data_IF_315141985494
#
_entry.id   IF_315141985494
#
_cell.length_a   1.000
_cell.length_b   1.000
_cell.length_c   1.000
_cell.angle_alpha   90.00
_cell.angle_beta   90.00
_cell.angle_gamma   90.00
#
_symmetry.space_group_name_H-M   'P 1'
#
loop_
_entity.id
_entity.type
_entity.pdbx_description
1 polymer ?
#
# COMPACT_ATOMS: atom_id res chain seq x y z
N UNK A 1 -35.46 -63.70 -2.00
CA UNK A 1 -35.40 -63.49 -2.84
C UNK A 1 -36.31 -61.14 -3.02
N UNK A 2 -35.54 -60.61 -3.81
CA UNK A 2 -35.58 -59.40 -3.92
C UNK A 2 -35.62 -58.58 -2.68
N UNK A 3 -34.87 -57.17 -2.60
CA UNK A 3 -34.37 -56.59 -3.86
C UNK A 3 -34.01 -54.84 -3.47
N UNK A 4 -32.51 -54.86 -3.63
CA UNK A 4 -31.74 -53.85 -3.27
C UNK A 4 -32.25 -52.58 -3.86
N UNK A 5 -32.61 -51.18 -3.20
CA UNK A 5 -33.40 -50.10 -3.66
C UNK A 5 -33.95 -49.28 -2.50
N UNK A 6 -32.94 -49.19 -1.52
CA UNK A 6 -33.46 -47.33 -1.15
C UNK A 6 -32.06 -46.95 -0.44
N UNK A 7 -31.32 -46.87 -1.11
CA UNK A 7 -30.27 -46.04 -0.69
C UNK A 7 -29.81 -44.53 -1.67
N UNK A 8 -31.51 -44.13 -2.06
CA UNK A 8 -30.82 -42.85 -3.02
C UNK A 8 -31.88 -41.53 -2.45
N UNK A 9 -32.45 -41.64 -1.27
CA UNK A 9 -33.46 -41.01 -0.73
C UNK A 9 -33.28 -40.74 0.75
N UNK A 10 -32.77 -39.07 0.95
CA UNK A 10 -32.34 -39.16 2.24
C UNK A 10 -30.93 -37.90 2.50
N UNK A 11 -30.16 -38.11 1.20
CA UNK A 11 -29.40 -37.04 1.37
C UNK A 11 -29.83 -35.98 0.98
N UNK A 12 -31.22 -35.37 0.97
CA UNK A 12 -31.89 -34.35 1.03
C UNK A 12 -32.59 -33.65 1.99
N UNK A 13 -32.26 -33.97 3.82
CA UNK A 13 -32.53 -33.69 4.92
C UNK A 13 -31.77 -32.52 5.48
N UNK A 14 -29.97 -32.39 4.76
CA UNK A 14 -29.47 -31.21 5.15
C UNK A 14 -29.40 -29.90 4.84
N UNK A 15 -30.36 -29.27 4.52
CA UNK A 15 -30.68 -28.01 3.85
C UNK A 15 -31.93 -27.43 4.20
N UNK A 16 -32.04 -27.27 5.30
CA UNK A 16 -32.94 -26.63 6.24
C UNK A 16 -32.81 -26.27 7.38
N UNK A 17 -31.07 -25.39 7.49
CA UNK A 17 -30.99 -24.44 8.33
C UNK A 17 -31.39 -23.39 8.16
N UNK A 18 -32.59 -22.47 8.21
CA UNK A 18 -32.92 -21.26 8.03
C UNK A 18 -31.66 -20.15 8.03
N UNK A 19 -31.12 -19.45 7.50
CA UNK A 19 -29.89 -18.53 7.31
C UNK A 19 -30.07 -17.67 9.00
N UNK A 20 -28.62 -17.90 9.76
CA UNK A 20 -28.66 -17.28 10.53
C UNK A 20 -28.05 -16.08 10.12
N UNK A 21 -28.95 -14.78 9.77
CA UNK A 21 -28.51 -13.69 10.01
C UNK A 21 -27.81 -13.08 10.80
N UNK A 22 -26.12 -13.70 10.56
CA UNK A 22 -25.29 -12.64 11.61
C UNK A 22 -25.49 -11.40 11.02
N UNK A 23 -25.97 -10.91 12.38
CA UNK A 23 -26.46 -9.36 12.67
C UNK A 23 -24.72 -9.26 12.28
N UNK A 24 -23.85 -8.81 11.03
CA UNK A 24 -22.38 -8.47 11.83
C UNK A 24 -22.90 -6.82 11.74
N UNK A 25 -22.51 -6.37 12.96
CA UNK A 25 -22.34 -5.37 13.59
C UNK A 25 -20.97 -4.39 12.72
N UNK A 26 -21.31 -3.43 12.27
CA UNK A 26 -20.03 -2.95 11.54
C UNK A 26 -20.02 -1.95 12.69
N UNK A 27 -18.91 -2.15 13.32
CA UNK A 27 -18.74 -1.17 14.56
C UNK A 27 -17.41 -0.43 13.78
N UNK A 28 -18.20 0.71 13.81
CA UNK A 28 -17.18 1.42 13.02
C UNK A 28 -15.81 1.84 14.36
N UNK A 29 -14.80 2.16 13.82
CA UNK A 29 -13.32 2.09 14.30
C UNK A 29 -13.23 3.35 15.52
N UNK A 30 -13.16 2.76 16.76
CA UNK A 30 -13.04 3.81 17.98
C UNK A 30 -12.64 5.15 17.53
N UNK A 31 -11.70 5.79 16.68
CA UNK A 31 -11.69 6.98 16.26
C UNK A 31 -12.38 7.22 14.66
N UNK A 32 -12.90 6.37 14.61
CA UNK A 32 -14.63 7.11 13.22
C UNK A 32 -15.12 7.56 13.87
N UNK A 33 -15.98 6.87 15.43
CA UNK A 33 -16.85 7.42 16.15
C UNK A 33 -16.82 8.67 16.65
N UNK A 34 -15.29 9.14 16.65
CA UNK A 34 -15.13 10.31 17.35
C UNK A 34 -15.94 11.73 16.78
N UNK A 35 -16.97 12.29 17.60
CA UNK A 35 -17.19 13.72 16.57
C UNK A 35 -16.40 14.28 16.35
N UNK A 36 -15.23 15.04 17.24
CA UNK A 36 -14.20 15.88 16.41
C UNK A 36 -13.97 15.69 15.64
N UNK A 37 -13.18 14.34 15.00
CA UNK A 37 -12.53 13.78 14.12
C UNK A 37 -13.72 13.72 12.65
N UNK A 38 -15.39 13.59 13.10
CA UNK A 38 -16.06 13.71 11.99
C UNK A 38 -16.48 15.14 11.57
N UNK A 39 -16.54 16.09 12.64
CA UNK A 39 -16.68 17.10 12.36
C UNK A 39 -15.19 17.96 11.72
N UNK A 40 -14.11 17.75 12.15
CA UNK A 40 -13.06 18.13 11.57
C UNK A 40 -13.02 17.96 9.89
N UNK A 41 -13.18 16.62 9.64
CA UNK A 41 -12.78 16.07 8.23
C UNK A 41 -14.37 16.66 7.44
N UNK A 42 -15.64 16.95 7.89
CA UNK A 42 -16.68 17.69 7.14
C UNK A 42 -16.23 19.25 6.52
N UNK A 43 -15.66 19.69 7.85
CA UNK A 43 -14.82 21.21 7.47
C UNK A 43 -13.70 20.93 6.16
N UNK A 44 -12.77 20.00 6.53
CA UNK A 44 -11.79 20.21 5.72
C UNK A 44 -12.34 20.07 4.46
N UNK A 45 -13.39 19.04 4.00
CA UNK A 45 -13.50 18.60 2.48
C UNK A 45 -14.46 19.94 2.52
N UNK A 46 -14.95 20.66 2.79
CA UNK A 46 -16.05 21.82 2.57
C UNK A 46 -14.78 22.60 2.02
N UNK A 47 -14.00 23.46 3.16
CA UNK A 47 -13.54 24.87 3.17
C UNK A 47 -11.74 24.30 2.88
N UNK A 48 -11.35 23.40 2.76
CA UNK A 48 -9.86 22.75 2.60
C UNK A 48 -8.94 23.50 3.38
N UNK A 49 -9.61 23.87 4.53
CA UNK A 49 -8.52 24.44 5.60
C UNK A 49 -8.92 23.23 6.75
N UNK A 50 -7.80 23.41 7.93
CA UNK A 50 -7.41 23.12 8.91
C UNK A 50 -6.99 23.70 10.28
N UNK A 51 -7.77 23.81 11.21
CA UNK A 51 -7.36 25.11 11.76
C UNK A 51 -6.87 25.95 10.91
N UNK A 52 -4.86 26.53 11.38
CA UNK A 52 -4.03 27.13 10.60
C UNK A 52 -3.77 26.65 9.12
N UNK A 53 -3.37 25.35 8.88
CA UNK A 53 -2.73 25.00 7.75
C UNK A 53 -3.96 24.46 6.57
N UNK A 54 -3.61 25.08 5.46
CA UNK A 54 -4.90 25.40 3.81
C UNK A 54 -3.83 24.15 3.22
N UNK A 55 -4.94 23.62 2.51
CA UNK A 55 -4.95 22.09 1.55
C UNK A 55 -4.94 22.89 0.56
N UNK A 56 -4.28 23.38 -0.15
CA UNK A 56 -4.00 23.99 -1.83
C UNK A 56 -4.81 23.30 -2.65
N UNK A 57 -4.96 21.48 -2.84
CA UNK A 57 -5.27 21.23 -3.34
C UNK A 57 -7.00 20.37 -3.14
N UNK A 58 -7.51 21.04 -1.65
CA UNK A 58 -8.86 20.61 -1.43
C UNK A 58 -9.61 22.24 -1.53
N UNK A 59 -9.13 23.19 -1.92
CA UNK A 59 -9.92 24.07 -2.00
C UNK A 59 -10.71 24.11 -2.88
N UNK A 60 -12.13 24.37 -2.94
CA UNK A 60 -12.80 24.72 -4.24
C UNK A 60 -12.84 26.15 -4.18
N UNK A 61 -12.31 26.53 -5.34
CA UNK A 61 -12.58 27.88 -6.26
C UNK A 61 -13.70 28.21 -6.18
N UNK A 62 -14.40 28.71 -5.30
CA UNK A 62 -16.19 28.94 -5.35
C UNK A 62 -15.78 30.89 -5.27
N UNK A 63 -14.72 31.44 -5.03
CA UNK A 63 -14.72 32.59 -4.63
C UNK A 63 -13.76 33.58 -5.60
N UNK A 64 -13.40 33.40 -7.01
CA UNK A 64 -12.83 34.17 -7.83
C UNK A 64 -14.19 35.14 -8.96
N UNK A 65 -14.63 35.75 -8.26
CA UNK A 65 -15.60 36.65 -9.51
C UNK A 65 -15.06 37.25 -10.19
N UNK A 66 -15.00 36.71 -11.84
CA UNK A 66 -15.02 37.08 -13.00
C UNK A 66 -13.11 37.30 -13.33
N UNK A 67 -13.00 35.78 -14.01
CA UNK A 67 -12.21 36.41 -15.16
C UNK A 67 -13.09 35.12 -16.55
N UNK A 68 -13.78 35.37 -16.96
CA UNK A 68 -14.67 35.60 -18.62
C UNK A 68 -13.27 35.03 -19.51
N UNK A 69 -12.86 33.76 -19.88
CA UNK A 69 -12.02 33.38 -20.48
C UNK A 69 -11.09 32.18 -20.73
N UNK A 70 -11.78 31.45 -19.13
CA UNK A 70 -10.62 30.30 -19.64
C UNK A 70 -11.39 29.16 -19.65
N UNK A 71 -12.30 28.86 -20.22
CA UNK A 71 -13.40 27.86 -20.04
C UNK A 71 -12.79 27.37 -22.00
N UNK A 72 -11.86 26.49 -21.95
CA UNK A 72 -11.32 25.52 -22.95
C UNK A 72 -11.22 24.45 -22.75
N UNK A 73 -10.96 23.67 -21.33
CA UNK A 73 -10.85 22.49 -21.49
C UNK A 73 -11.66 21.81 -20.28
N UNK A 74 -12.95 21.03 -20.06
CA UNK A 74 -13.01 20.39 -19.00
C UNK A 74 -12.15 19.81 -18.60
N UNK A 75 -11.36 19.81 -17.61
CA UNK A 75 -10.22 19.24 -17.12
C UNK A 75 -11.11 17.50 -17.07
N UNK A 76 -9.89 16.77 -17.13
CA UNK A 76 -10.73 15.13 -17.51
C UNK A 76 -11.65 14.48 -16.34
N UNK A 77 -12.67 13.74 -16.02
CA UNK A 77 -13.50 13.16 -15.38
C UNK A 77 -12.26 13.20 -14.14
N UNK A 78 -11.65 11.98 -14.49
CA UNK A 78 -10.37 11.07 -14.09
C UNK A 78 -9.69 12.61 -12.50
N UNK A 79 -9.20 13.01 -13.69
CA UNK A 79 -8.29 14.24 -12.98
C UNK A 79 -8.89 14.76 -11.89
N UNK A 80 -10.33 15.18 -12.15
CA UNK A 80 -11.26 15.89 -10.87
C UNK A 80 -11.39 14.98 -9.90
N UNK A 81 -11.82 13.95 -10.09
CA UNK A 81 -11.86 13.07 -9.25
C UNK A 81 -10.88 12.43 -8.22
N UNK A 82 -9.81 12.56 -9.20
CA UNK A 82 -8.42 11.85 -8.21
C UNK A 82 -8.28 13.22 -7.42
N UNK A 83 -8.42 14.27 -7.95
CA UNK A 83 -8.07 15.74 -6.98
C UNK A 83 -8.88 15.59 -5.64
N UNK A 84 -10.39 15.08 -5.72
CA UNK A 84 -11.55 14.58 -4.70
C UNK A 84 -10.99 13.78 -3.58
N UNK A 85 -10.32 12.64 -4.49
CA UNK A 85 -9.86 11.51 -3.78
C UNK A 85 -8.66 12.25 -2.85
N UNK A 86 -7.92 12.44 -3.23
CA UNK A 86 -6.72 12.89 -2.84
C UNK A 86 -7.18 13.92 -1.64
N UNK A 87 -8.01 15.15 -1.35
CA UNK A 87 -8.19 15.80 -0.94
C UNK A 87 -9.21 15.28 0.32
N UNK A 88 -9.98 14.23 -0.02
CA UNK A 88 -10.43 13.58 1.10
C UNK A 88 -9.23 12.49 1.93
N UNK A 89 -8.52 11.83 1.50
CA UNK A 89 -7.20 11.37 2.28
C UNK A 89 -6.76 11.88 2.76
N UNK A 90 -6.06 13.20 2.44
CA UNK A 90 -5.52 13.96 3.31
C UNK A 90 -6.02 14.65 4.55
N UNK A 91 -7.35 15.01 4.17
CA UNK A 91 -8.33 15.51 5.39
C UNK A 91 -8.40 14.42 6.52
N UNK A 92 -8.42 13.20 6.03
CA UNK A 92 -8.67 12.18 7.10
C UNK A 92 -7.22 12.07 7.91
N UNK A 93 -5.92 12.22 7.04
CA UNK A 93 -4.68 12.19 7.60
C UNK A 93 -4.79 13.04 8.72
N UNK A 94 -4.56 14.64 8.55
CA UNK A 94 -4.59 15.57 9.53
C UNK A 94 -5.66 15.62 10.49
N UNK A 95 -7.01 15.19 9.90
CA UNK A 95 -7.56 15.54 11.43
C UNK A 95 -7.36 14.24 12.43
N UNK A 96 -7.14 13.01 11.87
CA UNK A 96 -6.37 11.90 12.52
C UNK A 96 -5.36 12.35 13.80
N UNK A 97 -4.89 12.97 12.37
CA UNK A 97 -2.98 13.49 13.00
C UNK A 97 -3.57 14.21 14.91
N UNK A 98 -4.20 15.46 14.44
CA UNK A 98 -4.87 16.19 15.29
C UNK A 98 -5.28 16.31 16.19
N UNK A 99 -6.26 15.04 16.25
CA UNK A 99 -7.18 14.32 17.45
C UNK A 99 -6.15 13.54 18.35
N UNK A 100 -5.07 13.01 17.38
CA UNK A 100 -4.22 12.22 18.55
C UNK A 100 -3.22 12.85 19.07
N UNK A 101 -2.86 14.19 18.63
CA UNK A 101 -1.59 15.08 19.48
C UNK A 101 -2.56 15.93 20.70
N UNK A 102 -4.01 15.47 20.24
CA UNK A 102 -4.90 16.45 21.41
C UNK A 102 -5.36 15.08 22.33
N UNK A 103 -5.09 13.99 22.11
CA UNK A 103 -5.42 13.16 22.53
C UNK A 103 -4.41 12.79 23.65
N UNK A 104 -2.96 12.68 22.94
CA UNK A 104 -1.63 12.45 23.27
C UNK A 104 -1.56 13.55 24.47
N UNK A 105 -2.24 14.85 24.35
CA UNK A 105 -1.96 16.11 25.31
C UNK A 105 -2.67 16.00 26.48
N UNK A 106 -4.10 14.61 26.58
CA UNK A 106 -4.88 14.74 27.32
C UNK A 106 -4.24 13.02 27.96
N UNK A 107 -3.07 12.54 27.52
CA UNK A 107 -2.87 11.14 28.18
C UNK A 107 -3.32 10.02 27.81
N UNK A 108 -4.35 10.22 27.01
CA UNK A 108 -4.89 8.94 26.26
C UNK A 108 -4.12 8.33 25.67
N UNK A 109 -4.60 6.98 25.38
CA UNK A 109 -4.21 5.88 24.81
C UNK A 109 -4.08 6.57 22.94
N UNK A 110 -3.38 6.02 22.25
CA UNK A 110 -3.77 6.11 20.51
C UNK A 110 -5.08 5.17 20.48
N UNK A 111 -5.40 5.77 19.27
CA UNK A 111 -6.68 4.93 18.63
C UNK A 111 -6.41 4.66 16.82
N UNK A 112 -7.38 3.81 16.75
CA UNK A 112 -7.26 3.24 15.33
C UNK A 112 -8.50 4.37 14.99
N UNK A 113 -8.15 4.52 13.38
CA UNK A 113 -8.94 5.41 12.67
C UNK A 113 -8.96 4.74 11.06
N UNK A 114 -10.57 3.80 10.73
CA UNK A 114 -10.20 3.99 9.27
C UNK A 114 -9.45 2.20 9.16
N UNK A 115 -9.31 1.86 10.20
CA UNK A 115 -8.19 0.69 10.09
C UNK A 115 -7.05 0.77 10.26
N UNK A 116 -6.30 1.99 10.16
CA UNK A 116 -5.00 2.40 10.33
C UNK A 116 -4.87 3.17 11.89
N UNK A 117 -3.10 2.63 11.94
CA UNK A 117 -2.66 3.63 13.23
C UNK A 117 -2.41 5.38 12.77
N UNK A 118 -2.73 5.84 13.42
CA UNK A 118 -1.72 7.52 13.35
C UNK A 118 -0.51 7.59 13.59
N UNK A 119 0.21 7.04 12.12
CA UNK A 119 1.65 7.14 12.16
C UNK A 119 1.97 8.66 11.67
N UNK A 120 2.54 9.56 12.06
CA UNK A 120 2.83 10.73 11.91
C UNK A 120 3.78 10.57 10.11
N UNK A 121 3.27 11.35 8.97
CA UNK A 121 4.68 11.21 8.19
C UNK A 121 5.62 12.37 8.39
N UNK A 122 7.04 11.83 9.37
CA UNK A 122 7.96 12.70 9.04
C UNK A 122 8.53 11.32 8.89
N UNK A 123 9.90 11.88 7.91
CA UNK A 123 10.90 11.03 7.30
C UNK A 123 9.82 10.35 5.88
N UNK A 124 10.63 10.95 4.82
CA UNK A 124 10.73 10.20 3.62
C UNK A 124 11.01 8.37 3.21
N UNK A 125 10.61 7.82 4.63
CA UNK A 125 10.67 6.34 5.02
C UNK A 125 9.34 5.86 5.72
N UNK A 126 8.53 5.19 5.09
CA UNK A 126 7.72 4.59 5.95
C UNK A 126 7.99 3.20 6.79
N UNK A 127 9.42 3.15 6.36
CA UNK A 127 9.82 1.88 6.65
C UNK A 127 11.37 1.89 6.81
N UNK A 128 12.46 2.81 7.37
CA UNK A 128 13.47 2.73 6.97
C UNK A 128 14.30 2.17 7.41
N UNK A 129 13.75 1.06 8.34
CA UNK A 129 14.88 -0.24 8.77
C UNK A 129 14.62 -1.75 7.57
N UNK A 130 13.16 -1.62 6.95
CA UNK A 130 12.83 -2.63 5.93
C UNK A 130 13.77 -2.37 4.81
N UNK A 131 13.58 -0.81 4.46
CA UNK A 131 14.45 -0.67 3.24
C UNK A 131 16.04 -0.57 2.94
N UNK A 132 16.47 -0.55 4.37
CA UNK A 132 17.90 -0.50 4.64
C UNK A 132 18.26 -2.64 4.89
N UNK A 133 17.55 -3.17 4.97
CA UNK A 133 17.51 -4.91 5.20
C UNK A 133 17.53 -5.07 3.53
N UNK A 134 16.49 -4.38 3.03
CA UNK A 134 16.41 -4.84 1.25
C UNK A 134 17.51 -4.30 0.57
N UNK A 135 18.23 -3.22 0.83
CA UNK A 135 19.39 -2.84 0.27
C UNK A 135 21.07 -3.78 0.69
N UNK A 136 20.93 -4.00 1.71
CA UNK A 136 22.06 -4.96 2.21
C UNK A 136 21.59 -6.29 1.79
N UNK A 137 20.37 -6.64 1.44
CA UNK A 137 20.18 -8.02 0.26
C UNK A 137 20.46 -8.27 -0.83
N UNK A 138 20.54 -6.70 -1.14
CA UNK A 138 20.65 -6.77 -2.68
C UNK A 138 22.30 -6.79 -3.21
N UNK A 139 22.58 -6.02 -1.71
CA UNK A 139 24.49 -5.97 -1.80
C UNK A 139 25.21 -7.08 -1.94
N UNK A 140 24.42 -8.39 -1.18
CA UNK A 140 24.96 -9.54 -0.73
C UNK A 140 24.54 -10.46 -1.92
N UNK A 141 23.22 -10.26 -2.60
CA UNK A 141 22.97 -10.81 -4.05
C UNK A 141 24.13 -10.31 -5.22
N UNK A 142 24.57 -8.74 -5.40
CA UNK A 142 25.40 -8.27 -5.70
C UNK A 142 26.59 -8.66 -5.84
N UNK A 143 27.29 -8.94 -4.59
CA UNK A 143 28.89 -9.17 -4.34
C UNK A 143 29.11 -11.12 -4.52
N UNK A 144 27.77 -11.72 -4.60
CA UNK A 144 27.54 -13.09 -4.40
C UNK A 144 27.84 -13.21 -6.17
N UNK A 145 27.12 -12.53 -6.98
CA UNK A 145 27.36 -12.72 -8.22
C UNK A 145 28.48 -12.20 -8.70
N UNK A 146 28.89 -10.91 -8.60
CA UNK A 146 30.06 -11.19 -9.00
C UNK A 146 31.30 -11.97 -8.44
N UNK A 147 31.50 -12.59 -7.60
CA UNK A 147 32.01 -13.59 -7.02
C UNK A 147 32.04 -14.80 -7.88
N UNK A 148 30.90 -15.35 -8.32
CA UNK A 148 30.65 -16.64 -9.09
C UNK A 148 31.40 -15.89 -10.50
N UNK A 149 30.48 -14.57 -11.13
CA UNK A 149 31.57 -14.44 -12.18
C UNK A 149 32.42 -14.15 -12.68
N UNK A 150 33.62 -14.19 -11.45
CA UNK A 150 35.09 -13.85 -11.52
C UNK A 150 35.16 -15.60 -11.36
N UNK A 151 34.95 -16.13 -10.49
CA UNK A 151 35.30 -17.64 -10.21
C UNK A 151 35.29 -18.69 -12.07
N UNK A 152 33.74 -18.30 -12.66
CA UNK A 152 33.88 -19.13 -13.97
C UNK A 152 34.74 -18.27 -15.08
N UNK A 153 35.08 -17.08 -15.03
CA UNK A 153 35.82 -16.39 -16.05
C UNK A 153 37.43 -16.33 -15.80
N UNK A 154 37.74 -16.28 -14.74
CA UNK A 154 39.52 -16.19 -14.58
C UNK A 154 39.38 -17.56 -13.72
N UNK A 155 39.21 -18.35 -13.12
CA UNK A 155 39.77 -19.25 -12.11
C UNK A 155 39.12 -20.98 -12.72
N UNK A 156 38.16 -20.94 -13.50
CA UNK A 156 37.48 -22.23 -14.38
C UNK A 156 38.41 -22.11 -15.91
N UNK A 157 39.14 -23.50 -15.95
CA UNK A 157 39.30 -23.81 -17.21
C UNK A 157 38.60 -23.94 -18.50
N UNK A 158 38.26 -22.80 -19.20
CA UNK A 158 37.31 -23.32 -20.53
C UNK A 158 37.36 -24.30 -20.98
N UNK A 159 36.55 -24.84 -21.60
CA UNK A 159 36.69 -25.72 -22.14
C UNK A 159 37.13 -25.66 -23.46
N UNK A 160 38.51 -26.19 -24.60
CA UNK A 160 39.03 -25.86 -25.36
C UNK A 160 38.67 -26.12 -26.63
N UNK A 161 37.82 -26.37 -26.82
CA UNK A 161 36.79 -26.87 -28.38
C UNK A 161 35.86 -25.79 -28.00
N UNK A 162 34.97 -25.56 -27.04
CA UNK A 162 33.53 -24.88 -27.57
C UNK A 162 34.26 -23.59 -26.81
N UNK A 163 35.03 -22.81 -26.27
CA UNK A 163 35.08 -21.85 -25.44
C UNK A 163 34.06 -21.71 -24.33
N UNK A 164 33.09 -22.43 -23.83
CA UNK A 164 32.22 -22.74 -22.52
C UNK A 164 32.88 -23.20 -21.28
N UNK A 165 32.16 -22.43 -20.18
CA UNK A 165 32.35 -23.04 -19.09
C UNK A 165 31.82 -24.35 -18.60
N UNK A 166 33.00 -25.21 -18.28
CA UNK A 166 32.76 -26.37 -17.83
C UNK A 166 31.20 -26.72 -17.06
N UNK A 167 30.74 -25.58 -16.60
CA UNK A 167 29.73 -25.89 -15.41
C UNK A 167 28.05 -25.08 -16.70
N UNK A 168 27.95 -26.28 -16.87
CA UNK A 168 26.47 -26.00 -18.08
C UNK A 168 25.78 -25.19 -17.35
N UNK A 169 25.03 -25.11 -16.11
CA UNK A 169 24.17 -24.66 -15.45
C UNK A 169 24.68 -22.80 -15.07
N UNK A 170 25.69 -22.78 -15.72
CA UNK A 170 26.04 -21.30 -15.52
C UNK A 170 25.45 -20.35 -15.45
N UNK A 171 24.53 -20.83 -16.72
CA UNK A 171 23.55 -19.38 -17.36
C UNK A 171 22.25 -19.59 -16.20
N UNK A 172 21.59 -20.70 -15.73
CA UNK A 172 20.73 -20.40 -14.90
C UNK A 172 21.23 -19.49 -13.22
N UNK A 173 22.29 -19.46 -12.88
CA UNK A 173 22.98 -19.34 -12.17
C UNK A 173 22.74 -17.50 -12.00
N UNK A 174 23.37 -16.83 -13.76
CA UNK A 174 23.07 -15.53 -13.85
C UNK A 174 21.49 -14.86 -14.18
N UNK A 175 21.07 -16.20 -14.21
CA UNK A 175 19.45 -15.97 -14.32
C UNK A 175 18.98 -15.45 -13.06
N UNK A 176 19.15 -16.34 -12.36
CA UNK A 176 18.47 -16.26 -10.47
C UNK A 176 19.40 -15.21 -10.32
N UNK A 177 20.56 -14.96 -10.30
CA UNK A 177 21.07 -13.54 -9.84
C UNK A 177 20.72 -12.04 -10.26
N UNK A 178 19.96 -12.04 -11.59
CA UNK A 178 19.90 -10.64 -12.31
C UNK A 178 18.06 -10.78 -12.12
N UNK A 179 17.30 -12.16 -11.84
CA UNK A 179 15.82 -12.06 -11.35
C UNK A 179 15.75 -11.12 -9.47
N UNK A 180 16.20 -11.55 -8.96
CA UNK A 180 16.96 -11.76 -7.54
C UNK A 180 17.46 -10.38 -7.49
N UNK A 181 18.77 -9.77 -7.80
CA UNK A 181 18.76 -8.36 -7.84
C UNK A 181 17.34 -7.45 -8.42
N UNK A 182 16.56 -8.22 -9.91
CA UNK A 182 15.64 -6.63 -9.82
C UNK A 182 14.40 -7.12 -8.78
N UNK A 183 13.99 -8.04 -8.05
CA UNK A 183 13.37 -8.34 -7.22
C UNK A 183 13.64 -7.26 -6.18
N UNK A 184 14.56 -7.58 -5.51
CA UNK A 184 15.50 -6.52 -4.27
C UNK A 184 15.25 -5.15 -4.63
N UNK A 185 15.42 -4.36 -5.97
CA UNK A 185 15.54 -2.82 -6.32
C UNK A 185 14.26 -2.91 -6.37
N UNK A 186 12.90 -3.82 -6.41
CA UNK A 186 11.67 -3.01 -6.35
C UNK A 186 11.17 -3.39 -5.08
N UNK A 187 11.63 -4.39 -4.00
CA UNK A 187 11.56 -4.47 -2.62
C UNK A 187 11.98 -2.89 -2.23
N UNK A 188 13.33 -2.27 -2.23
CA UNK A 188 13.83 -1.46 -1.44
C UNK A 188 13.01 -0.03 -2.25
N UNK A 189 12.70 -0.07 -3.35
CA UNK A 189 11.81 0.97 -4.33
C UNK A 189 10.78 0.89 -3.14
N UNK A 190 9.49 0.29 -2.89
CA UNK A 190 8.51 0.03 -2.54
C UNK A 190 8.65 0.40 -1.27
N UNK A 191 9.59 0.27 0.13
CA UNK A 191 10.18 0.22 1.08
C UNK A 191 10.36 1.56 1.24
N UNK A 192 11.23 2.80 0.74
CA UNK A 192 11.77 3.87 0.16
C UNK A 192 10.76 4.63 -0.60
N UNK A 193 9.56 4.55 -0.62
CA UNK A 193 8.24 5.43 -1.14
C UNK A 193 8.75 6.92 -0.98
N UNK A 194 9.89 7.61 -1.25
CA UNK A 194 9.71 9.31 -1.23
C UNK A 194 8.75 9.86 -2.00
N UNK A 195 7.46 10.45 -1.58
CA UNK A 195 6.85 11.48 -2.02
C UNK A 195 7.43 12.13 -2.52
N UNK A 196 7.67 11.94 -4.18
CA UNK A 196 7.53 13.65 -5.04
C UNK A 196 6.39 14.21 -4.97
#
# INVERSE_FOLDING_TARGET
MAGTGLWVVGLASLLALPGIFVSVSVEASPGDADPHYRTCVGECQNTGIIGGNIISHCQSRENDSISAGSSWYTQEALRVQWKQLNCMTDCRYYCMMRREEERRLGGLSPVQYHGKWPFKRVSVFQEPLSAALSALNLLMHFTGWLSFFLLVKYRLPLRPQTKKSYYEYTGLWHMYAILSMNAWIWSSVFHTRILT
#
